data_IF_423913507149
#
_entry.id   IF_423913507149
#
_cell.length_a   1.000
_cell.length_b   1.000
_cell.length_c   1.000
_cell.angle_alpha   90.00
_cell.angle_beta   90.00
_cell.angle_gamma   90.00
#
_symmetry.space_group_name_H-M   'P 1'
#
loop_
_entity.id
_entity.type
_entity.pdbx_description
1 polymer ?
#
# COMPACT_ATOMS: atom_id res chain seq x y z
N UNK A 1 10.95 4.04 -8.59
CA UNK A 1 10.47 5.17 -8.20
C UNK A 1 8.92 4.95 -7.86
N UNK A 2 7.97 4.63 -8.76
CA UNK A 2 6.57 4.57 -8.60
C UNK A 2 6.04 4.27 -7.07
N UNK A 3 6.61 3.18 -7.14
CA UNK A 3 6.05 2.23 -5.63
C UNK A 3 5.63 2.97 -4.38
N UNK A 4 6.58 3.74 -3.75
CA UNK A 4 6.87 4.53 -3.00
C UNK A 4 6.04 5.61 -2.86
N UNK A 5 5.54 6.43 -3.97
CA UNK A 5 4.64 7.27 -4.74
C UNK A 5 3.10 6.58 -4.41
N UNK A 6 2.81 5.51 -4.89
CA UNK A 6 1.57 5.12 -4.60
C UNK A 6 1.27 4.66 -3.39
N UNK A 7 2.28 4.21 -2.67
CA UNK A 7 2.22 3.70 -0.68
C UNK A 7 1.83 5.41 -0.20
N UNK A 8 2.60 6.14 -0.66
CA UNK A 8 2.44 7.32 -0.19
C UNK A 8 0.89 7.98 -0.38
N UNK A 9 0.79 8.07 -1.46
CA UNK A 9 -1.07 8.90 -2.27
C UNK A 9 -1.85 7.68 -1.43
N UNK A 10 -1.35 6.69 -0.99
CA UNK A 10 -2.73 5.95 -0.81
C UNK A 10 -2.81 6.24 0.68
N UNK A 11 -1.88 6.25 1.95
CA UNK A 11 -1.88 6.76 2.66
C UNK A 11 -2.63 7.92 2.93
N UNK A 12 -1.94 9.31 2.21
CA UNK A 12 -2.40 10.70 2.29
C UNK A 12 -4.49 10.58 1.48
N UNK A 13 -4.77 9.62 0.95
CA UNK A 13 -6.14 9.47 0.27
C UNK A 13 -6.23 8.69 1.68
N UNK A 14 -5.94 7.84 2.38
CA UNK A 14 -6.48 7.32 3.79
C UNK A 14 -6.70 8.52 4.86
N UNK A 15 -5.92 9.56 4.91
CA UNK A 15 -6.59 10.56 5.78
C UNK A 15 -7.64 11.41 5.17
N UNK A 16 -7.50 11.87 4.14
CA UNK A 16 -8.47 12.63 3.37
C UNK A 16 -9.81 11.98 2.92
N UNK A 17 -9.94 10.40 3.20
CA UNK A 17 -11.29 9.90 2.65
C UNK A 17 -12.30 10.09 3.78
N UNK A 18 -14.06 10.25 3.23
CA UNK A 18 -14.73 10.24 4.60
C UNK A 18 -15.24 9.01 4.22
N UNK A 19 -15.00 8.01 3.17
CA UNK A 19 -15.51 7.15 2.98
C UNK A 19 -14.67 5.87 2.91
N UNK A 20 -14.29 5.00 3.94
CA UNK A 20 -12.69 4.26 3.92
C UNK A 20 -13.33 2.85 2.91
N UNK A 21 -14.77 2.42 3.43
CA UNK A 21 -15.16 0.93 2.92
C UNK A 21 -15.42 1.18 1.52
N UNK A 22 -15.73 2.22 0.57
CA UNK A 22 -15.57 2.97 -0.48
C UNK A 22 -14.52 2.81 -1.58
N UNK A 23 -13.17 3.02 -0.55
CA UNK A 23 -12.15 3.33 -1.07
C UNK A 23 -11.54 1.86 -0.68
N UNK A 24 -11.28 1.11 0.12
CA UNK A 24 -11.00 -0.34 -0.42
C UNK A 24 -11.86 -1.04 -0.95
N UNK A 25 -13.30 -0.93 -1.66
CA UNK A 25 -13.60 -1.63 -2.30
C UNK A 25 -13.51 -1.60 -3.84
N UNK A 26 -12.92 -0.28 -4.02
CA UNK A 26 -12.17 0.09 -5.30
C UNK A 26 -11.03 -0.57 -5.28
N UNK A 27 -10.24 -0.24 -4.70
CA UNK A 27 -8.65 -0.99 -4.46
C UNK A 27 -8.94 -2.08 -4.69
N UNK A 28 -9.79 -2.68 -4.26
CA UNK A 28 -9.89 -4.21 -4.04
C UNK A 28 -10.33 -4.72 -5.88
N UNK A 29 -11.86 -4.07 -5.99
CA UNK A 29 -12.09 -4.23 -7.49
C UNK A 29 -10.98 -3.91 -8.88
N UNK A 30 -10.53 -3.14 -8.89
CA UNK A 30 -8.87 -2.58 -9.20
C UNK A 30 -7.64 -3.60 -9.58
N UNK A 31 -7.73 -4.18 -8.05
CA UNK A 31 -6.42 -5.04 -8.11
C UNK A 31 -6.96 -6.58 -9.13
N UNK A 32 -8.33 -6.46 -8.73
CA UNK A 32 -8.92 -8.02 -9.93
C UNK A 32 -8.74 -7.50 -11.38
N UNK A 33 -9.22 -6.17 -11.37
CA UNK A 33 -9.36 -5.93 -13.11
C UNK A 33 -7.88 -5.83 -13.80
N UNK A 34 -6.79 -5.40 -12.78
CA UNK A 34 -5.88 -5.27 -13.38
C UNK A 34 -4.79 -6.73 -13.33
N UNK A 35 -5.48 -7.74 -12.52
CA UNK A 35 -4.89 -9.29 -12.75
C UNK A 35 -4.68 -9.88 -14.09
N UNK A 36 -6.09 -9.78 -14.49
CA UNK A 36 -5.98 -10.19 -16.10
C UNK A 36 -4.38 -9.58 -17.02
N UNK A 37 -4.47 -8.26 -17.10
CA UNK A 37 -3.18 -7.44 -18.02
C UNK A 37 -1.97 -7.83 -17.26
N UNK A 38 -1.96 -8.42 -15.83
CA UNK A 38 -0.67 -8.69 -15.30
C UNK A 38 -0.53 -9.80 -15.81
N UNK A 39 -0.95 -11.13 -15.63
CA UNK A 39 -0.83 -12.43 -15.98
C UNK A 39 -0.80 -12.18 -17.53
N UNK A 40 -1.29 -11.61 -18.10
CA UNK A 40 -0.78 -11.49 -19.84
C UNK A 40 0.79 -11.30 -20.44
N UNK A 41 0.95 -10.09 -19.53
CA UNK A 41 2.70 -9.98 -19.46
C UNK A 41 3.40 -11.09 -19.09
N UNK A 42 3.15 -12.00 -18.70
CA UNK A 42 3.88 -12.86 -18.53
C UNK A 42 3.44 -14.02 -18.86
N UNK A 43 2.86 -13.92 -19.95
CA UNK A 43 2.32 -14.82 -20.84
C UNK A 43 0.85 -16.03 -20.87
N UNK A 44 0.74 -15.40 -19.56
CA UNK A 44 -0.42 -16.46 -18.70
C UNK A 44 -1.89 -15.79 -18.83
N UNK A 45 -3.49 -16.06 -19.08
CA UNK A 45 -4.28 -15.65 -19.03
C UNK A 45 -4.90 -15.12 -17.27
N UNK A 46 -4.51 -16.56 -16.63
CA UNK A 46 -4.66 -16.14 -15.15
C UNK A 46 -3.73 -17.10 -13.99
N UNK A 47 -2.98 -16.70 -13.32
CA UNK A 47 -1.70 -17.04 -12.62
C UNK A 47 -1.66 -16.45 -11.09
N UNK A 48 -2.58 -17.63 -10.11
CA UNK A 48 -2.18 -17.48 -8.65
C UNK A 48 -0.93 -16.70 -8.28
N UNK A 49 0.03 -17.53 -8.79
CA UNK A 49 1.48 -17.64 -8.16
C UNK A 49 2.15 -15.75 -7.90
N UNK A 50 1.35 -15.32 -8.72
CA UNK A 50 1.91 -13.87 -8.40
C UNK A 50 1.28 -12.96 -8.41
N UNK A 51 0.82 -12.04 -7.78
CA UNK A 51 -0.48 -10.83 -7.62
C UNK A 51 0.46 -9.68 -7.91
N UNK A 52 -0.51 -8.28 -8.38
CA UNK A 52 0.17 -7.51 -9.21
C UNK A 52 -0.14 -6.48 -7.79
N UNK A 53 0.57 -5.25 -7.97
CA UNK A 53 0.69 -4.57 -7.25
C UNK A 53 -0.19 -3.91 -6.07
N UNK A 54 -1.47 -3.75 -7.02
CA UNK A 54 -2.90 -3.32 -6.49
C UNK A 54 -2.89 -3.96 -5.50
N UNK A 55 -2.70 -5.27 -4.76
CA UNK A 55 -3.07 -5.85 -3.98
C UNK A 55 -2.20 -5.97 -2.78
N UNK A 56 -0.92 -5.81 -3.11
CA UNK A 56 0.33 -4.85 -1.84
C UNK A 56 -0.65 -4.09 -1.24
N UNK A 57 -0.91 -2.56 -2.20
CA UNK A 57 -1.37 -1.62 -1.90
C UNK A 57 -3.13 -2.28 -1.05
N UNK A 58 -3.50 -2.73 -1.67
CA UNK A 58 -5.03 -3.18 -0.80
C UNK A 58 -5.13 -3.79 0.51
N UNK A 59 -3.88 -4.69 0.63
CA UNK A 59 -3.51 -5.23 2.09
C UNK A 59 -2.88 -4.27 2.84
N UNK A 60 -1.97 -3.54 2.77
CA UNK A 60 -1.65 -2.02 3.31
C UNK A 60 -2.45 -1.31 3.91
N UNK A 61 -3.86 -1.04 2.90
CA UNK A 61 -5.03 -0.29 3.06
C UNK A 61 -5.73 -0.86 4.12
N UNK A 62 -6.26 -2.04 4.38
CA UNK A 62 -6.83 -2.94 5.23
C UNK A 62 -5.95 -2.49 6.34
N UNK A 63 -4.72 -3.20 6.56
CA UNK A 63 -3.74 -3.15 7.92
C UNK A 63 -4.02 -1.55 8.25
N UNK A 64 -3.77 -0.07 8.03
CA UNK A 64 -3.69 0.71 8.50
C UNK A 64 -4.67 1.20 8.32
N UNK A 65 -6.05 0.77 8.06
CA UNK A 65 -7.47 0.94 8.82
C UNK A 65 -7.74 0.39 10.06
N UNK A 66 -7.02 -1.11 9.89
CA UNK A 66 -7.58 -1.57 11.18
C UNK A 66 -6.82 -1.50 12.31
N UNK A 67 -5.40 -0.95 11.57
CA UNK A 67 -4.73 0.38 13.23
C UNK A 67 -5.59 1.41 13.66
N UNK A 68 -5.82 1.77 12.65
CA UNK A 68 -6.66 3.01 12.81
C UNK A 68 -7.84 2.78 13.89
N UNK A 69 -8.73 1.57 13.47
CA UNK A 69 -9.53 1.21 14.35
C UNK A 69 -9.40 0.87 15.69
N UNK A 70 -8.51 0.02 15.58
CA UNK A 70 -7.69 0.10 17.26
C UNK A 70 -7.67 1.09 17.99
N UNK A 71 -6.74 2.02 17.42
CA UNK A 71 -6.56 2.99 18.23
C UNK A 71 -7.97 3.61 18.19
N UNK A 72 -8.48 4.04 17.72
CA UNK A 72 -9.94 4.52 18.20
C UNK A 72 -10.88 3.91 19.34
N UNK A 73 -10.39 2.86 19.13
CA UNK A 73 -11.24 2.01 19.98
C UNK A 73 -10.49 2.00 21.75
N UNK A 74 -9.23 2.37 21.41
CA UNK A 74 -8.65 2.69 22.51
C UNK A 74 -9.08 3.82 23.81
N UNK A 75 -9.16 5.08 22.81
CA UNK A 75 -9.67 6.51 23.15
C UNK A 75 -11.10 6.44 24.13
N UNK A 76 -12.02 5.70 22.83
CA UNK A 76 -13.47 5.55 23.20
C UNK A 76 -12.91 4.79 24.53
N UNK A 77 -13.08 3.76 25.23
CA UNK A 77 -12.77 2.87 25.93
C UNK A 77 -11.59 2.57 27.01
N UNK A 78 -11.33 3.60 27.88
CA UNK A 78 -9.71 4.00 28.21
C UNK A 78 -9.96 2.99 29.44
N UNK A 79 -11.01 2.85 30.59
CA UNK A 79 -10.81 2.02 31.66
C UNK A 79 -11.46 0.99 32.32
N UNK A 80 -12.78 0.61 31.69
CA UNK A 80 -13.87 -0.14 32.20
C UNK A 80 -13.51 -1.70 31.87
N UNK A 81 -13.40 -1.93 30.90
CA UNK A 81 -13.19 -3.07 30.43
C UNK A 81 -11.85 -3.87 30.50
N UNK A 82 -10.75 -3.02 30.53
CA UNK A 82 -9.28 -3.12 30.18
C UNK A 82 -8.80 -3.35 31.48
N UNK A 83 -9.18 -3.12 32.76
CA UNK A 83 -8.25 -3.13 34.18
C UNK A 83 -7.56 -3.93 34.65
N UNK A 84 -8.67 -5.11 33.78
CA UNK A 84 -7.66 -6.75 34.84
C UNK A 84 -6.39 -6.81 33.49
N UNK A 85 -6.27 -6.69 32.23
CA UNK A 85 -5.83 -6.99 31.17
C UNK A 85 -4.10 -6.11 30.84
N UNK A 86 -4.31 -5.01 31.41
CA UNK A 86 -3.84 -3.65 30.92
C UNK A 86 -4.08 -3.36 29.62
N UNK A 87 -5.14 -2.21 29.63
CA UNK A 87 -5.79 -1.47 28.35
C UNK A 87 -4.75 -1.20 27.42
N UNK A 88 -3.06 -0.97 27.43
CA UNK A 88 -1.57 -0.16 27.01
C UNK A 88 -1.56 -2.14 25.93
N UNK A 89 -1.44 -3.39 26.91
CA UNK A 89 -0.82 -4.48 26.32
C UNK A 89 -1.94 -5.01 25.63
N UNK A 90 -3.44 -4.81 25.83
CA UNK A 90 -4.27 -5.49 24.37
C UNK A 90 -4.36 -5.07 23.55
N UNK A 91 -3.70 -3.39 23.44
CA UNK A 91 -3.76 -3.04 22.25
C UNK A 91 -2.69 -2.57 21.10
N UNK A 92 -1.33 -3.41 21.76
CA UNK A 92 -0.03 -3.33 21.57
C UNK A 92 -0.23 -4.92 20.85
N UNK A 93 -0.97 -6.05 21.43
CA UNK A 93 -0.75 -7.24 21.16
C UNK A 93 -1.86 -6.96 19.85
N UNK A 94 -3.07 -6.46 19.59
CA UNK A 94 -3.77 -6.20 18.35
C UNK A 94 -3.26 -5.80 17.44
N UNK A 95 -2.29 -4.67 17.42
CA UNK A 95 -1.71 -3.67 16.69
C UNK A 95 -0.42 -4.84 15.89
N UNK A 96 0.12 -5.50 16.65
CA UNK A 96 0.75 -7.07 16.18
C UNK A 96 0.65 -7.88 15.49
N UNK A 97 -0.68 -8.40 16.25
CA UNK A 97 -1.46 -9.44 15.32
C UNK A 97 -1.77 -8.86 13.91
N UNK A 98 -2.20 -7.76 13.72
CA UNK A 98 -2.63 -6.86 12.72
C UNK A 98 -2.06 -6.95 11.84
N UNK A 99 -0.40 -6.47 12.10
CA UNK A 99 0.64 -6.47 11.47
C UNK A 99 1.40 -7.60 10.98
N UNK A 100 1.32 -8.71 11.73
CA UNK A 100 1.37 -10.09 11.22
C UNK A 100 0.72 -10.75 10.32
N UNK A 101 -0.83 -10.57 10.76
CA UNK A 101 -1.29 -11.02 9.67
C UNK A 101 -1.10 -10.98 8.08
N UNK A 102 -1.13 -9.07 8.49
CA UNK A 102 -0.79 -8.25 7.17
C UNK A 102 0.00 -8.77 5.88
N UNK A 103 1.46 -8.76 6.89
CA UNK A 103 2.35 -9.88 6.12
C UNK A 103 2.76 -10.79 5.65
N UNK A 104 1.48 -11.50 6.44
CA UNK A 104 1.67 -13.18 5.98
C UNK A 104 0.69 -12.96 5.00
N UNK A 105 -0.15 -12.64 4.96
CA UNK A 105 -1.23 -12.53 3.61
C UNK A 105 -0.60 -12.10 2.39
N UNK A 106 0.44 -10.85 2.89
CA UNK A 106 1.31 -10.46 1.63
C UNK A 106 2.21 -11.07 1.07
N UNK A 107 2.57 -12.21 1.79
CA UNK A 107 3.30 -13.11 1.69
C UNK A 107 3.41 -14.51 1.11
N UNK A 108 2.10 -14.99 1.29
CA UNK A 108 1.51 -15.98 0.65
C UNK A 108 0.36 -15.72 -0.18
N UNK A 109 -0.12 -14.67 -0.65
CA UNK A 109 -0.19 -14.44 -1.46
C UNK A 109 0.62 -14.30 -2.73
N UNK A 110 1.89 -14.30 -2.55
CA UNK A 110 2.88 -13.73 -3.65
C UNK A 110 2.81 -12.28 -3.95
N UNK A 111 2.47 -11.29 -3.24
CA UNK A 111 1.92 -9.95 -4.07
C UNK A 111 3.29 -9.47 -4.49
N UNK A 112 3.82 -8.38 -5.76
CA UNK A 112 4.44 -7.57 -6.07
C UNK A 112 6.01 -7.14 -5.33
N UNK A 113 5.11 -6.74 -4.02
CA UNK A 113 6.00 -5.97 -3.35
C UNK A 113 6.47 -6.49 -1.69
N UNK A 114 5.12 -8.10 -1.29
CA UNK A 114 5.28 -8.98 -0.18
C UNK A 114 5.33 -8.03 0.89
N UNK A 115 5.62 -8.48 2.10
CA UNK A 115 5.70 -7.48 3.31
C UNK A 115 6.40 -6.57 3.28
N UNK A 116 7.12 -6.30 2.59
CA UNK A 116 7.88 -4.63 2.51
C UNK A 116 7.29 -3.74 2.34
N UNK A 117 6.31 -4.49 1.06
CA UNK A 117 5.27 -3.81 0.41
C UNK A 117 4.50 -2.50 1.49
N UNK A 118 3.90 -3.91 2.34
CA UNK A 118 3.09 -3.47 3.48
C UNK A 118 3.39 -2.82 4.28
N UNK A 119 4.89 -3.27 4.88
CA UNK A 119 6.03 -2.80 5.68
C UNK A 119 6.13 -0.94 5.50
N UNK A 120 6.37 -0.46 4.18
CA UNK A 120 6.08 0.56 3.77
C UNK A 120 4.85 1.92 3.93
N UNK A 121 4.36 0.80 3.56
CA UNK A 121 2.98 1.27 3.81
C UNK A 121 2.37 1.73 5.31
N UNK A 122 2.45 1.31 6.01
CA UNK A 122 2.57 1.61 7.75
C UNK A 122 3.78 2.45 8.49
N UNK A 123 4.85 2.63 7.85
CA UNK A 123 5.73 2.87 7.94
C UNK A 123 5.42 4.64 7.22
N UNK A 124 5.14 4.53 6.57
CA UNK A 124 4.21 6.26 6.18
C UNK A 124 3.10 6.47 6.72
N UNK A 125 1.99 5.24 6.93
CA UNK A 125 1.16 5.85 7.92
C UNK A 125 1.59 6.22 9.10
N UNK A 126 2.32 5.78 10.13
CA UNK A 126 2.89 6.34 11.38
C UNK A 126 3.45 7.10 11.76
N UNK A 127 4.21 7.24 10.50
CA UNK A 127 5.14 8.68 10.23
C UNK A 127 5.03 9.99 8.96
N UNK A 128 3.10 9.58 9.19
CA UNK A 128 2.42 10.89 8.23
C UNK A 128 3.01 12.16 7.83
N UNK A 129 2.75 12.70 9.71
CA UNK A 129 3.51 14.22 10.17
C UNK A 129 4.76 14.52 10.40
N UNK A 130 6.18 13.12 10.00
CA UNK A 130 7.23 13.33 10.11
C UNK A 130 8.18 13.08 8.64
N UNK A 131 8.53 14.63 8.00
CA UNK A 131 9.47 14.06 6.71
C UNK A 131 10.48 13.40 6.97
N UNK A 132 11.12 13.32 7.88
CA UNK A 132 11.89 12.98 8.17
C UNK A 132 12.05 11.35 8.03
N UNK A 133 11.19 10.80 9.51
CA UNK A 133 10.34 9.38 9.29
C UNK A 133 10.37 9.18 7.70
N UNK A 134 9.30 9.55 7.06
CA UNK A 134 8.75 8.72 6.09
C UNK A 134 10.12 9.25 4.90
N UNK A 135 11.10 9.85 4.58
CA UNK A 135 12.26 9.47 3.72
C UNK A 135 13.19 8.86 4.40
N UNK A 136 13.36 8.25 5.77
CA UNK A 136 14.24 7.44 6.10
C UNK A 136 13.35 5.93 5.94
N UNK A 137 12.34 5.87 6.43
CA UNK A 137 11.20 4.78 6.04
C UNK A 137 11.65 4.37 4.12
N UNK A 138 11.75 5.27 3.64
CA UNK A 138 11.65 5.17 2.13
C UNK A 138 12.73 4.69 1.72
N UNK A 139 13.97 5.01 2.57
CA UNK A 139 15.63 4.65 2.49
C UNK A 139 15.61 3.29 2.36
N UNK A 140 15.14 3.16 3.67
CA UNK A 140 15.32 1.54 4.20
C UNK A 140 14.80 0.50 3.69
N UNK A 141 13.41 0.85 3.30
CA UNK A 141 12.94 -0.18 2.33
C UNK A 141 13.06 -0.29 0.77
N UNK A 142 13.95 1.00 0.43
CA UNK A 142 14.81 0.33 -1.14
C UNK A 142 16.01 -0.07 -0.88
N UNK A 143 16.71 0.32 0.02
CA UNK A 143 17.80 -0.45 0.22
C UNK A 143 18.07 -1.82 0.37
N UNK A 144 17.31 -2.25 1.58
CA UNK A 144 16.67 -3.11 2.67
C UNK A 144 16.07 -4.34 1.61
N UNK A 145 15.12 -4.04 1.01
CA UNK A 145 14.36 -4.89 -0.04
C UNK A 145 15.26 -5.33 -1.48
N UNK A 146 16.03 -4.31 -2.01
CA UNK A 146 16.19 -4.35 -3.32
C UNK A 146 17.89 -4.06 -3.24
N UNK A 147 18.72 -3.93 -2.17
CA UNK A 147 19.62 -3.58 -2.60
C UNK A 147 20.43 -2.75 -3.58
N UNK A 148 21.86 -2.84 -3.80
CA UNK A 148 22.26 -1.32 -4.68
C UNK A 148 21.53 -1.92 -6.74
N UNK A 149 20.23 -2.47 -6.63
CA UNK A 149 19.69 -2.50 -8.37
C UNK A 149 19.24 -1.37 -8.30
N UNK A 150 18.71 -1.61 -9.98
CA UNK A 150 17.89 -0.88 -10.57
C UNK A 150 16.61 -0.21 -9.83
N UNK A 151 16.32 -0.65 -8.61
CA UNK A 151 15.24 -0.76 -8.02
C UNK A 151 15.57 0.26 -7.05
N UNK A 152 17.13 0.87 -6.69
CA UNK A 152 17.60 1.56 -5.83
C UNK A 152 17.35 3.01 -6.14
N UNK A 153 16.74 3.16 -7.31
CA UNK A 153 16.65 4.48 -8.04
C UNK A 153 14.70 5.08 -7.35
N UNK A 154 14.83 4.19 -6.93
CA UNK A 154 12.76 4.29 -5.91
C UNK A 154 12.92 5.42 -4.54
N UNK A 155 14.62 5.18 -4.18
CA UNK A 155 14.52 6.28 -3.55
C UNK A 155 15.02 7.41 -3.36
N UNK A 156 14.49 8.38 -5.01
CA UNK A 156 14.82 9.58 -5.52
C UNK A 156 12.72 9.86 -5.39
N UNK A 157 11.98 9.09 -5.12
CA UNK A 157 11.00 9.35 -4.35
C UNK A 157 10.41 10.35 -3.41
N UNK A 158 11.70 9.99 -2.60
CA UNK A 158 11.82 11.17 -1.75
C UNK A 158 11.68 12.39 -1.76
N UNK A 159 11.74 12.92 -3.01
CA UNK A 159 12.13 14.09 -3.45
C UNK A 159 10.64 14.61 -3.90
N UNK A 160 9.58 13.64 -4.45
CA UNK A 160 8.28 14.54 -4.75
C UNK A 160 7.52 14.30 -3.32
N UNK A 161 7.67 13.31 -2.54
CA UNK A 161 7.26 13.32 -1.24
C UNK A 161 7.33 14.36 -0.29
N UNK A 162 8.60 14.54 -0.28
CA UNK A 162 9.00 16.34 0.58
C UNK A 162 8.44 17.15 0.34
N UNK A 163 8.67 17.73 -1.10
CA UNK A 163 7.62 19.04 -1.57
C UNK A 163 5.84 18.83 -1.67
N UNK A 164 5.62 17.66 -1.43
CA UNK A 164 4.21 17.58 -1.09
C UNK A 164 3.76 18.41 -0.66
N UNK A 165 2.44 19.39 -0.36
CA UNK A 165 1.98 20.60 0.16
C UNK A 165 0.55 20.27 0.77
N UNK A 166 0.35 18.85 0.91
CA UNK A 166 -0.70 18.11 2.24
C UNK A 166 -2.04 18.79 1.05
N UNK A 167 -2.31 19.18 0.19
CA UNK A 167 -3.78 19.77 -0.33
C UNK A 167 -4.42 18.90 -1.37
N UNK A 168 -5.34 18.36 -0.97
CA UNK A 168 -6.00 17.16 -1.64
C UNK A 168 -6.42 18.03 -3.60
N UNK A 169 -5.81 16.82 -4.09
CA UNK A 169 -5.81 17.03 -5.96
C UNK A 169 -7.07 17.53 -6.09
N UNK A 170 -7.12 17.46 -7.53
CA UNK A 170 -8.63 17.75 -7.78
C UNK A 170 -9.19 16.36 -8.22
N UNK A 171 -10.42 16.47 -7.35
CA UNK A 171 -11.38 15.22 -7.57
C UNK A 171 -11.62 14.31 -8.73
N UNK A 172 -11.62 15.05 -9.99
CA UNK A 172 -11.84 14.86 -11.31
C UNK A 172 -10.21 13.39 -11.61
N UNK A 173 -9.12 13.94 -11.27
CA UNK A 173 -8.15 12.84 -11.55
C UNK A 173 -8.19 11.94 -10.66
N UNK A 174 -9.33 11.70 -9.62
CA UNK A 174 -9.49 10.55 -8.82
C UNK A 174 -9.24 8.86 -9.64
N UNK A 175 -10.70 9.06 -10.59
CA UNK A 175 -10.24 8.20 -11.64
C UNK A 175 -9.43 7.35 -12.13
N UNK A 176 -8.92 8.54 -13.24
CA UNK A 176 -7.67 8.60 -13.45
C UNK A 176 -6.53 7.73 -13.10
N UNK A 177 -6.01 7.63 -11.61
CA UNK A 177 -5.10 6.69 -11.20
C UNK A 177 -5.31 5.33 -11.08
N UNK A 178 -7.14 5.24 -10.75
CA UNK A 178 -6.91 4.09 -10.79
C UNK A 178 -7.45 2.98 -11.91
N UNK A 179 -7.40 3.72 -13.12
CA UNK A 179 -7.51 3.44 -14.42
C UNK A 179 -6.32 3.50 -15.40
N UNK A 180 -5.30 4.32 -14.85
CA UNK A 180 -4.19 4.44 -15.31
C UNK A 180 -3.28 3.29 -15.42
N UNK A 181 -3.28 1.99 -14.09
CA UNK A 181 -2.37 1.00 -14.01
C UNK A 181 -3.24 -0.26 -14.99
N UNK A 182 -4.31 -0.80 -15.11
CA UNK A 182 -4.61 -1.59 -15.97
C UNK A 182 -4.48 -1.12 -17.13
N UNK A 183 -4.99 -0.20 -17.69
CA UNK A 183 -4.37 0.65 -19.07
C UNK A 183 -3.07 0.59 -19.68
N UNK A 184 -2.22 0.93 -18.65
CA UNK A 184 -0.51 0.84 -18.63
C UNK A 184 -0.54 -0.79 -18.77
N UNK A 185 -0.62 -1.22 -18.46
CA UNK A 185 -0.11 -2.99 -18.37
C UNK A 185 -0.71 -3.42 -19.70
N UNK A 186 -2.19 -2.92 -20.20
CA UNK A 186 -2.67 -3.12 -21.72
C UNK A 186 -1.52 -3.07 -22.59
N UNK A 187 -1.43 -1.51 -22.43
CA UNK A 187 -0.94 -1.50 -23.31
C UNK A 187 0.84 -1.63 -23.61
N UNK A 188 1.13 -2.10 -22.30
CA UNK A 188 2.69 -3.39 -22.33
C UNK A 188 2.17 -3.98 -23.07
N UNK A 189 1.49 -4.96 -22.68
CA UNK A 189 0.75 -6.26 -23.29
C UNK A 189 0.48 -6.37 -24.96
N UNK A 190 -0.05 -5.06 -25.32
CA UNK A 190 0.16 -5.16 -26.55
C UNK A 190 1.98 -4.62 -27.50
N UNK A 191 2.18 -3.66 -26.58
CA UNK A 191 3.57 -3.33 -27.18
C UNK A 191 4.24 -4.69 -27.40
N UNK A 192 4.29 -5.57 -26.36
CA UNK A 192 4.70 -7.41 -26.27
C UNK A 192 4.45 -8.04 -27.42
N UNK A 193 3.12 -7.82 -27.67
CA UNK A 193 2.82 -9.17 -28.60
C UNK A 193 3.12 -8.62 -30.16
N UNK A 194 2.88 -6.64 -30.54
CA UNK A 194 3.11 -6.40 -31.73
C UNK A 194 4.79 -6.27 -32.41
N UNK A 195 5.80 -6.08 -31.10
CA UNK A 195 6.55 -5.53 -31.20
C UNK A 195 7.81 -7.01 -30.88
N UNK A 196 7.80 -7.61 -30.29
CA UNK A 196 8.89 -8.34 -29.27
C UNK A 196 8.60 -10.02 -30.33
N UNK A 197 7.31 -9.77 -30.98
CA UNK A 197 6.91 -10.80 -32.00
C UNK A 197 7.44 -10.82 -33.22
#
# INVERSE_FOLDING_TARGET
>A
ISFPIFCFVLVEGFFHTSDRLKHAIRLGIFALVSEIPYDMLYGRFFDMARQNVIFTLFIGYMAIWALQSISMFRVAYPDKILKHIGAGRLNTILELVTMAVAFGMAYFLHTSYSYGGVMLIICFYVFNNHHIGRAISNLVFNIGMFGFGVQWWGALSVLPIAFYNKKPGTKKLKYMFYWFYPVHLLILVLVKIYIIH
#
